data_IF_965569167808
#
_entry.id   IF_965569167808
#
_cell.length_a   1.000
_cell.length_b   1.000
_cell.length_c   1.000
_cell.angle_alpha   90.00
_cell.angle_beta   90.00
_cell.angle_gamma   90.00
#
_symmetry.space_group_name_H-M   'P 1'
#
loop_
_entity.id
_entity.type
_entity.pdbx_description
1 polymer ?
#
# COMPACT_ATOMS: atom_id res chain seq x y z
N UNK A 1 -9.88 12.29 29.34
CA UNK A 1 -8.47 12.94 28.68
C UNK A 1 -7.33 12.62 29.80
N UNK A 2 -7.26 12.95 31.02
CA UNK A 2 -6.54 12.50 32.09
C UNK A 2 -6.84 11.32 32.47
N UNK A 3 -7.83 10.69 33.03
CA UNK A 3 -7.73 9.47 33.30
C UNK A 3 -7.55 8.42 32.39
N UNK A 4 -7.77 8.43 31.13
CA UNK A 4 -7.29 7.27 30.36
C UNK A 4 -5.53 7.59 29.86
N UNK A 5 -4.99 8.42 29.96
CA UNK A 5 -3.97 8.55 30.08
C UNK A 5 -3.27 8.11 31.50
N UNK A 6 -3.70 8.02 32.86
CA UNK A 6 -3.86 7.47 33.90
C UNK A 6 -3.62 5.62 33.86
N UNK A 7 -4.56 5.40 33.06
CA UNK A 7 -4.68 3.99 32.99
C UNK A 7 -3.73 3.51 31.53
N UNK A 8 -3.75 4.02 30.69
CA UNK A 8 -2.19 3.84 29.64
C UNK A 8 -0.95 3.74 30.23
N UNK A 9 -0.46 4.63 31.43
CA UNK A 9 0.61 4.71 32.16
C UNK A 9 0.66 3.46 33.21
N UNK A 10 -0.38 2.82 33.78
CA UNK A 10 -0.52 1.83 34.60
C UNK A 10 -0.26 0.52 33.82
N UNK A 11 -0.78 0.78 32.47
CA UNK A 11 -0.53 -0.38 31.74
C UNK A 11 0.93 -0.91 31.22
N UNK A 12 1.49 0.46 30.81
CA UNK A 12 2.80 0.56 30.36
C UNK A 12 3.80 -0.12 31.64
N UNK A 13 3.40 0.24 32.58
CA UNK A 13 4.48 -0.08 33.54
C UNK A 13 3.99 -1.25 34.07
N UNK A 14 3.31 -2.03 33.53
CA UNK A 14 2.73 -3.63 34.17
C UNK A 14 3.65 -4.44 33.18
N UNK A 15 3.44 -3.99 31.43
CA UNK A 15 4.00 -4.35 30.64
C UNK A 15 5.99 -4.55 30.52
N UNK A 16 6.29 -3.50 31.32
CA UNK A 16 7.77 -3.74 31.76
C UNK A 16 8.27 -4.76 32.61
N UNK A 17 7.62 -4.40 33.61
CA UNK A 17 7.61 -5.40 34.76
C UNK A 17 7.74 -6.91 34.20
N UNK A 18 6.82 -7.22 33.38
CA UNK A 18 6.39 -7.74 32.69
C UNK A 18 7.42 -8.83 31.75
N UNK A 19 7.96 -7.93 31.04
CA UNK A 19 9.18 -7.87 30.39
C UNK A 19 10.37 -8.06 30.62
N UNK A 20 10.61 -8.03 31.94
CA UNK A 20 12.29 -8.20 32.40
C UNK A 20 12.34 -9.33 33.62
N UNK A 21 11.04 -9.82 33.88
CA UNK A 21 10.82 -11.42 34.02
C UNK A 21 10.93 -12.37 32.78
N UNK A 22 10.90 -12.16 31.78
CA UNK A 22 11.01 -12.77 30.83
C UNK A 22 12.31 -12.85 29.98
N UNK A 23 13.28 -11.76 30.47
CA UNK A 23 15.38 -11.97 30.03
C UNK A 23 15.82 -12.43 30.81
N UNK A 24 15.67 -13.13 31.61
CA UNK A 24 16.72 -13.70 32.42
C UNK A 24 17.06 -15.69 32.25
N UNK A 25 18.26 -15.32 32.16
CA UNK A 25 18.15 -16.93 31.80
C UNK A 25 18.47 -17.67 33.38
N UNK A 26 18.44 -19.14 33.00
CA UNK A 26 17.98 -20.37 34.36
C UNK A 26 19.79 -19.95 34.34
N UNK A 27 20.15 -19.67 35.93
CA UNK A 27 21.14 -19.63 36.78
C UNK A 27 21.77 -21.71 36.97
N UNK A 28 22.83 -21.96 36.55
CA UNK A 28 22.94 -22.88 36.53
C UNK A 28 23.60 -23.15 38.38
N UNK A 29 23.66 -24.90 38.91
CA UNK A 29 23.49 -24.52 40.31
C UNK A 29 24.96 -24.54 40.97
N UNK A 30 25.73 -24.21 40.47
CA UNK A 30 26.96 -24.09 40.95
C UNK A 30 27.57 -22.26 40.85
N UNK A 31 27.11 -21.61 41.42
CA UNK A 31 27.46 -20.36 42.29
C UNK A 31 27.00 -19.36 43.15
N UNK A 32 26.26 -20.06 44.28
CA UNK A 32 25.70 -19.28 45.39
C UNK A 32 26.88 -19.85 46.31
N UNK A 33 28.04 -19.42 46.80
CA UNK A 33 28.82 -19.03 48.21
C UNK A 33 29.56 -17.83 47.85
N UNK A 34 29.39 -16.66 48.88
CA UNK A 34 29.90 -15.44 48.96
C UNK A 34 28.76 -14.69 47.77
N UNK A 35 27.92 -13.81 48.64
CA UNK A 35 27.70 -12.64 49.05
C UNK A 35 26.68 -12.18 50.04
N UNK A 36 27.03 -11.79 51.43
CA UNK A 36 26.23 -11.16 52.51
C UNK A 36 25.25 -10.44 52.61
N UNK A 37 24.53 -10.70 53.86
CA UNK A 37 23.22 -9.80 54.37
C UNK A 37 23.43 -8.62 54.28
N UNK A 38 22.49 -7.73 54.18
CA UNK A 38 22.00 -6.39 55.05
C UNK A 38 20.32 -6.62 55.36
N UNK A 39 20.60 -5.34 56.77
CA UNK A 39 19.40 -6.36 57.17
C UNK A 39 18.17 -5.39 57.15
N UNK A 40 17.03 -5.50 57.55
CA UNK A 40 15.72 -4.93 57.56
C UNK A 40 14.44 -5.38 57.08
N UNK A 41 14.12 -6.22 57.90
CA UNK A 41 12.67 -6.73 58.00
C UNK A 41 11.65 -6.47 59.21
N UNK A 42 10.12 -5.87 58.55
CA UNK A 42 8.94 -6.31 59.53
C UNK A 42 8.45 -7.48 59.35
N UNK A 43 7.81 -7.65 60.21
CA UNK A 43 7.36 -9.01 60.65
C UNK A 43 6.09 -9.85 60.03
N UNK A 44 6.15 -10.61 59.40
CA UNK A 44 4.65 -11.74 59.61
C UNK A 44 3.31 -10.98 60.07
N UNK A 45 2.84 -10.11 59.89
CA UNK A 45 1.28 -10.21 59.97
C UNK A 45 0.45 -9.53 59.32
N UNK A 46 0.10 -9.99 58.68
CA UNK A 46 -1.33 -9.50 57.87
C UNK A 46 -1.71 -11.15 56.65
N UNK A 47 -1.86 -12.10 56.77
CA UNK A 47 -2.38 -13.04 56.11
C UNK A 47 -3.92 -12.71 56.28
N UNK A 48 -5.05 -12.65 55.30
CA UNK A 48 -6.63 -12.79 55.64
C UNK A 48 -6.78 -11.08 55.61
N UNK A 49 -7.20 -10.37 54.25
CA UNK A 49 -8.52 -9.87 54.16
C UNK A 49 -8.84 -9.87 52.58
N UNK A 50 -10.25 -9.62 52.54
CA UNK A 50 -10.87 -8.93 50.87
C UNK A 50 -10.76 -10.51 50.35
N UNK A 51 -11.34 -11.61 50.73
CA UNK A 51 -12.87 -11.97 50.05
C UNK A 51 -13.92 -11.65 50.26
N UNK A 52 -14.60 -10.94 49.29
CA UNK A 52 -15.98 -10.51 50.06
C UNK A 52 -16.45 -9.32 48.98
N UNK A 53 -16.84 -9.91 47.79
CA UNK A 53 -17.45 -9.44 46.59
C UNK A 53 -19.00 -9.83 46.53
N UNK A 54 -19.91 -9.16 46.86
CA UNK A 54 -21.60 -9.66 46.69
C UNK A 54 -21.93 -10.85 45.65
N UNK A 55 -22.89 -11.61 45.10
CA UNK A 55 -23.49 -12.40 44.40
C UNK A 55 -24.24 -11.13 43.12
N UNK A 56 -23.83 -11.56 42.04
CA UNK A 56 -24.52 -11.03 41.22
C UNK A 56 -25.66 -11.33 40.93
N UNK A 57 -26.96 -10.27 40.94
CA UNK A 57 -27.96 -10.47 40.00
C UNK A 57 -28.45 -11.20 38.95
N UNK A 58 -29.40 -11.72 38.23
CA UNK A 58 -29.57 -11.88 37.41
C UNK A 58 -30.54 -10.97 36.58
N UNK A 59 -29.88 -10.53 35.27
CA UNK A 59 -30.60 -9.82 34.46
C UNK A 59 -31.56 -10.34 33.90
N UNK A 60 -32.82 -10.23 33.84
CA UNK A 60 -33.67 -10.67 32.94
C UNK A 60 -33.60 -10.44 31.33
N UNK A 61 -34.15 -11.29 30.76
CA UNK A 61 -34.36 -11.39 28.93
C UNK A 61 -35.01 -10.16 29.10
N UNK A 62 -34.66 -9.22 27.65
CA UNK A 62 -35.30 -8.34 26.69
C UNK A 62 -35.74 -9.35 25.59
N UNK A 63 -36.66 -9.06 25.12
CA UNK A 63 -37.66 -9.70 24.11
C UNK A 63 -37.12 -9.72 22.77
N UNK A 64 -37.40 -11.08 21.80
CA UNK A 64 -37.25 -11.42 20.89
C UNK A 64 -37.07 -10.72 19.93
N UNK A 65 -36.34 -10.02 18.96
CA UNK A 65 -36.93 -9.38 17.55
C UNK A 65 -35.88 -10.24 16.60
N UNK A 66 -36.35 -11.08 16.26
CA UNK A 66 -35.58 -12.01 15.01
C UNK A 66 -36.09 -11.24 13.94
N UNK A 67 -35.21 -10.57 13.21
CA UNK A 67 -35.74 -10.03 11.55
C UNK A 67 -34.65 -11.04 10.97
N UNK A 68 -34.99 -12.10 10.59
CA UNK A 68 -33.91 -12.70 9.61
C UNK A 68 -34.24 -12.43 7.89
N UNK A 69 -33.29 -12.29 7.31
CA UNK A 69 -33.30 -11.81 5.77
C UNK A 69 -34.10 -12.54 5.31
N UNK A 70 -34.85 -13.46 5.78
CA UNK A 70 -35.42 -14.69 4.66
C UNK A 70 -37.54 -13.64 4.61
N UNK A 71 -37.43 -12.35 5.17
CA UNK A 71 -38.87 -11.84 4.69
C UNK A 71 -38.73 -10.70 3.71
N UNK A 72 -37.07 -10.38 3.54
CA UNK A 72 -37.42 -8.95 2.55
C UNK A 72 -37.83 -9.98 1.30
N UNK A 73 -36.85 -10.74 0.59
CA UNK A 73 -37.20 -12.02 -0.69
C UNK A 73 -38.53 -12.24 -0.66
N UNK A 74 -39.29 -12.14 -0.22
CA UNK A 74 -40.74 -12.13 -0.19
C UNK A 74 -41.36 -11.17 -0.53
N UNK A 75 -41.61 -9.89 -0.22
CA UNK A 75 -42.03 -8.73 -0.93
C UNK A 75 -41.82 -8.18 -2.07
N UNK A 76 -40.87 -8.76 -2.73
CA UNK A 76 -39.79 -8.50 -3.77
C UNK A 76 -40.65 -9.32 -5.31
N UNK A 77 -41.07 -10.60 -5.27
CA UNK A 77 -41.71 -11.34 -5.94
C UNK A 77 -43.46 -10.92 -6.54
N UNK A 78 -43.79 -9.73 -6.35
CA UNK A 78 -44.94 -9.30 -6.71
C UNK A 78 -44.96 -8.47 -8.21
N UNK A 79 -44.23 -8.06 -8.57
CA UNK A 79 -44.45 -6.97 -9.72
C UNK A 79 -44.33 -7.69 -11.02
N UNK A 80 -45.15 -7.98 -11.62
CA UNK A 80 -46.39 -8.14 -13.35
C UNK A 80 -44.97 -7.67 -14.17
N UNK A 81 -44.92 -8.87 -15.09
CA UNK A 81 -44.40 -8.60 -16.35
C UNK A 81 -44.54 -7.60 -17.29
N UNK A 82 -44.03 -5.98 -17.35
CA UNK A 82 -44.65 -5.29 -18.42
C UNK A 82 -44.17 -6.16 -20.13
N UNK A 83 -45.07 -6.63 -20.95
CA UNK A 83 -45.29 -6.76 -22.00
C UNK A 83 -44.26 -5.93 -22.94
N UNK A 84 -43.57 -6.24 -22.94
CA UNK A 84 -42.49 -5.52 -24.72
C UNK A 84 -43.46 -5.48 -25.90
N UNK A 85 -43.42 -4.75 -26.54
CA UNK A 85 -44.21 -3.95 -27.46
C UNK A 85 -44.02 -3.13 -28.52
N UNK A 86 -43.07 -3.34 -29.22
CA UNK A 86 -43.04 -2.20 -30.71
C UNK A 86 -42.43 -1.12 -30.14
N UNK A 87 -41.12 -0.51 -30.38
CA UNK A 87 -40.87 0.78 -30.68
C UNK A 87 -40.01 0.88 -32.01
N UNK A 88 -40.68 1.53 -32.78
CA UNK A 88 -39.79 1.33 -34.32
C UNK A 88 -38.37 1.66 -34.47
N UNK A 89 -37.80 0.84 -35.16
CA UNK A 89 -36.34 0.85 -35.61
C UNK A 89 -35.66 2.66 -36.28
N UNK A 90 -35.77 3.42 -36.19
CA UNK A 90 -35.15 4.57 -36.70
C UNK A 90 -35.11 5.99 -35.75
N UNK A 91 -34.34 6.29 -35.07
CA UNK A 91 -33.82 7.28 -34.47
C UNK A 91 -32.74 7.18 -33.66
N UNK A 92 -31.62 7.60 -33.65
CA UNK A 92 -30.37 7.86 -33.64
C UNK A 92 -28.89 6.75 -34.09
N UNK A 93 -29.02 7.29 -35.25
CA UNK A 93 -27.52 7.69 -35.32
C UNK A 93 -26.68 8.95 -35.35
N UNK A 94 -26.95 9.04 -33.83
CA UNK A 94 -25.54 10.27 -33.56
C UNK A 94 -25.33 10.20 -31.85
N UNK A 95 -24.61 9.16 -31.49
CA UNK A 95 -24.16 8.67 -30.10
C UNK A 95 -22.98 7.38 -30.22
N UNK A 96 -22.75 7.19 -30.75
CA UNK A 96 -21.46 6.16 -30.93
C UNK A 96 -20.05 5.81 -30.61
N UNK A 97 -19.97 6.41 -29.45
CA UNK A 97 -18.46 6.68 -27.91
C UNK A 97 -19.20 6.80 -26.17
N UNK A 98 -20.35 6.06 -26.09
CA UNK A 98 -20.37 5.76 -24.63
C UNK A 98 -21.29 4.99 -24.46
N UNK A 99 -20.81 3.57 -24.56
CA UNK A 99 -22.07 2.45 -24.04
C UNK A 99 -20.73 1.32 -24.27
N UNK A 100 -19.50 1.42 -23.35
CA UNK A 100 -18.75 0.42 -22.48
C UNK A 100 -19.63 -0.22 -21.53
N UNK A 101 -20.63 -1.03 -21.73
CA UNK A 101 -21.61 -2.50 -20.80
C UNK A 101 -20.00 -3.42 -20.04
N UNK A 102 -20.44 -3.16 -18.57
CA UNK A 102 -20.16 -4.39 -17.90
C UNK A 102 -19.00 -5.28 -18.65
N UNK A 103 -17.71 -4.96 -18.31
CA UNK A 103 -16.42 -6.08 -18.48
C UNK A 103 -16.21 -5.95 -16.62
N UNK A 104 -16.77 -6.98 -15.81
CA UNK A 104 -16.29 -6.56 -14.26
C UNK A 104 -15.00 -7.01 -14.40
N UNK A 105 -13.97 -5.56 -13.80
CA UNK A 105 -13.05 -5.90 -13.52
C UNK A 105 -11.91 -5.06 -14.21
N UNK A 106 -12.21 -3.80 -15.16
CA UNK A 106 -11.72 -2.73 -15.58
C UNK A 106 -11.86 -1.95 -14.83
N UNK A 107 -10.59 -0.75 -14.68
CA UNK A 107 -11.02 0.51 -13.90
C UNK A 107 -12.22 1.56 -14.37
N UNK A 108 -12.62 1.89 -13.33
CA UNK A 108 -14.01 3.24 -13.63
C UNK A 108 -13.14 4.05 -14.43
N UNK A 109 -13.63 4.85 -15.23
CA UNK A 109 -13.62 6.79 -15.25
C UNK A 109 -14.54 7.07 -14.84
N UNK A 110 -14.47 8.09 -13.40
CA UNK A 110 -14.97 8.60 -13.02
C UNK A 110 -15.30 10.06 -13.38
N UNK A 111 -15.96 10.16 -14.48
CA UNK A 111 -16.11 11.96 -15.36
C UNK A 111 -16.27 12.73 -14.77
N UNK A 112 -16.82 12.47 -13.12
CA UNK A 112 -16.90 14.34 -12.31
C UNK A 112 -15.52 14.14 -12.19
N UNK A 113 -14.79 13.11 -11.67
CA UNK A 113 -13.40 13.79 -11.38
C UNK A 113 -12.64 13.80 -12.33
N UNK A 114 -12.47 13.13 -13.28
CA UNK A 114 -12.00 12.60 -14.55
C UNK A 114 -10.77 11.69 -14.12
N UNK A 115 -11.19 10.98 -12.92
CA UNK A 115 -9.74 10.26 -12.71
C UNK A 115 -10.60 9.09 -13.38
N UNK A 116 -9.10 8.22 -12.84
CA UNK A 116 -9.43 6.51 -13.33
C UNK A 116 -9.48 6.30 -12.27
N UNK A 117 -10.25 5.19 -11.53
CA UNK A 117 -10.64 4.47 -10.23
C UNK A 117 -10.26 2.84 -10.41
N UNK A 118 -9.12 2.74 -9.21
CA UNK A 118 -8.59 1.39 -9.52
C UNK A 118 -8.91 0.86 -7.91
N UNK A 119 -9.72 1.37 -7.17
CA UNK A 119 -10.64 0.75 -6.08
C UNK A 119 -10.75 -0.82 -6.13
N UNK A 120 -10.31 -1.58 -4.83
CA UNK A 120 -11.17 -3.13 -5.89
C UNK A 120 -11.94 -3.56 -5.53
N UNK A 121 -13.20 -2.33 -5.28
CA UNK A 121 -14.65 -2.59 -5.62
C UNK A 121 -15.24 -2.11 -7.41
N UNK A 122 -13.98 -1.62 -7.96
CA UNK A 122 -13.99 -0.93 -9.50
C UNK A 122 -13.12 -2.15 -9.86
N UNK A 123 -12.34 -2.80 -9.30
CA UNK A 123 -11.44 -4.43 -9.88
C UNK A 123 -12.05 -5.62 -9.34
N UNK A 124 -13.32 -5.69 -9.58
CA UNK A 124 -14.37 -7.11 -9.54
C UNK A 124 -13.43 -8.08 -9.96
N UNK A 125 -12.75 -9.21 -9.56
CA UNK A 125 -12.29 -10.42 -9.83
C UNK A 125 -10.93 -10.54 -9.87
N UNK A 126 -10.38 -11.33 -10.39
CA UNK A 126 -8.90 -11.23 -11.06
C UNK A 126 -8.29 -10.10 -11.56
N UNK A 127 -7.12 -9.56 -10.70
CA UNK A 127 -6.98 -8.00 -11.27
C UNK A 127 -6.39 -8.30 -12.49
N UNK A 128 -6.86 -7.41 -13.49
CA UNK A 128 -6.31 -7.36 -15.04
C UNK A 128 -4.30 -6.90 -15.01
N UNK A 129 -4.17 -7.91 -15.68
CA UNK A 129 -2.49 -7.49 -15.93
C UNK A 129 -2.42 -5.87 -16.48
N UNK A 130 -0.86 -5.47 -16.39
CA UNK A 130 -0.85 -3.88 -16.81
C UNK A 130 -1.04 -3.67 -18.05
N UNK A 131 -0.91 -4.83 -19.00
CA UNK A 131 -1.52 -4.91 -20.47
C UNK A 131 -3.14 -4.32 -20.85
N UNK A 132 -3.87 -5.04 -19.75
CA UNK A 132 -5.17 -4.83 -19.17
C UNK A 132 -5.60 -3.52 -19.03
N UNK A 133 -5.03 -3.23 -17.77
CA UNK A 133 -4.84 -1.96 -17.92
C UNK A 133 -5.06 -0.93 -18.97
N UNK A 134 -3.29 -1.25 -19.28
CA UNK A 134 -3.30 -0.26 -20.54
C UNK A 134 -4.78 0.02 -21.43
N UNK A 135 -4.86 -1.25 -22.03
CA UNK A 135 -5.72 -1.01 -22.80
C UNK A 135 -6.97 -0.39 -22.28
N UNK A 136 -7.55 -0.68 -21.34
CA UNK A 136 -8.81 -0.04 -20.85
C UNK A 136 -8.40 0.99 -20.56
N UNK A 137 -7.39 1.73 -20.22
CA UNK A 137 -7.46 3.13 -19.87
C UNK A 137 -6.97 4.13 -21.37
N UNK A 138 -6.85 3.42 -22.60
CA UNK A 138 -6.44 3.61 -24.07
C UNK A 138 -7.40 4.50 -24.77
N UNK A 139 -9.03 3.93 -24.20
CA UNK A 139 -10.16 4.51 -24.82
C UNK A 139 -10.50 5.88 -23.76
N UNK A 140 -9.73 6.30 -23.25
CA UNK A 140 -10.34 7.44 -22.47
C UNK A 140 -8.87 8.55 -23.07
N UNK A 141 -7.83 8.03 -23.79
CA UNK A 141 -6.97 8.90 -24.22
C UNK A 141 -5.50 8.94 -22.80
N UNK A 142 -5.31 8.10 -22.10
CA UNK A 142 -4.18 7.88 -21.27
C UNK A 142 -3.55 6.47 -21.35
N UNK A 143 -2.16 6.76 -20.94
CA UNK A 143 -1.28 5.78 -21.28
C UNK A 143 -0.67 5.06 -19.64
N UNK A 144 -0.06 3.83 -19.34
CA UNK A 144 0.31 3.61 -17.85
C UNK A 144 1.78 3.18 -17.90
N UNK A 145 2.41 3.35 -16.85
CA UNK A 145 3.90 2.80 -17.15
C UNK A 145 3.83 2.36 -15.41
N UNK A 146 4.56 1.42 -15.53
CA UNK A 146 5.25 0.60 -14.10
C UNK A 146 6.51 0.80 -13.14
N UNK A 147 6.50 0.99 -11.97
CA UNK A 147 7.78 1.40 -11.59
C UNK A 147 8.19 0.87 -9.73
N UNK A 148 8.99 0.29 -9.72
CA UNK A 148 9.11 -0.19 -8.34
C UNK A 148 10.37 0.76 -7.86
N UNK A 149 10.00 1.27 -6.27
CA UNK A 149 10.84 2.46 -6.58
C UNK A 149 11.16 2.45 -4.48
N UNK A 150 10.20 0.87 -3.64
CA UNK A 150 10.65 0.85 -2.52
C UNK A 150 9.00 1.34 -1.97
N UNK A 151 9.58 1.12 -0.73
CA UNK A 151 7.78 1.47 -0.17
C UNK A 151 7.24 2.35 -1.50
N UNK A 152 5.88 1.78 -1.74
CA UNK A 152 5.12 2.24 -3.01
C UNK A 152 4.17 3.88 -2.13
N UNK A 153 4.10 4.31 -1.24
CA UNK A 153 3.60 5.00 -0.66
C UNK A 153 4.23 6.41 -0.93
N UNK A 154 5.33 5.74 -1.00
CA UNK A 154 6.80 7.11 -1.30
C UNK A 154 6.48 7.37 -2.92
N UNK A 155 6.02 6.28 -3.48
CA UNK A 155 6.19 6.29 -5.07
C UNK A 155 5.04 7.01 -5.30
N UNK A 156 3.69 6.39 -4.95
CA UNK A 156 2.53 6.78 -5.33
C UNK A 156 2.68 8.26 -4.85
N UNK A 157 2.71 8.79 -3.67
CA UNK A 157 2.94 10.09 -3.37
C UNK A 157 3.64 11.52 -4.45
N UNK A 158 5.18 10.42 -4.71
CA UNK A 158 5.55 11.07 -5.63
C UNK A 158 5.36 11.96 -6.90
N UNK A 159 4.79 10.31 -7.52
CA UNK A 159 4.13 10.22 -8.64
C UNK A 159 2.90 11.09 -9.14
N UNK A 160 1.62 11.01 -8.05
CA UNK A 160 0.74 12.00 -7.99
C UNK A 160 0.88 13.26 -8.15
N UNK A 161 1.69 13.62 -7.55
CA UNK A 161 2.98 15.21 -7.46
C UNK A 161 3.06 15.63 -9.16
N UNK A 162 3.01 15.05 -10.14
CA UNK A 162 3.35 14.99 -11.83
C UNK A 162 2.55 15.73 -11.82
N UNK A 163 2.67 16.92 -13.00
CA UNK A 163 2.01 17.44 -13.94
C UNK A 163 1.61 16.05 -14.86
N UNK A 164 0.34 15.81 -15.48
CA UNK A 164 -0.17 15.46 -16.48
C UNK A 164 -0.40 13.41 -15.90
N UNK A 165 0.01 13.58 -14.67
CA UNK A 165 -0.24 11.90 -13.93
C UNK A 165 -2.12 12.16 -13.97
N UNK A 166 -2.75 11.48 -13.97
CA UNK A 166 -3.63 10.92 -13.59
C UNK A 166 -4.29 10.80 -12.49
N UNK A 167 -3.52 8.85 -12.06
CA UNK A 167 -3.61 8.55 -10.89
C UNK A 167 -2.69 7.89 -10.47
N UNK A 168 -2.14 7.22 -9.73
CA UNK A 168 -1.66 6.09 -8.86
C UNK A 168 -1.78 5.01 -8.33
N UNK A 169 -1.47 3.80 -8.70
CA UNK A 169 -2.51 2.81 -8.09
C UNK A 169 -0.73 2.00 -7.17
N UNK A 170 -0.83 1.92 -5.98
CA UNK A 170 -0.10 0.90 -4.70
C UNK A 170 -0.34 0.10 -5.29
N UNK A 171 0.78 -1.50 -5.69
CA UNK A 171 0.65 -2.50 -6.30
C UNK A 171 1.82 -3.80 -5.86
N UNK A 172 1.59 -4.60 -6.56
CA UNK A 172 2.68 -5.50 -6.60
C UNK A 172 2.99 -6.51 -7.88
N UNK A 173 3.96 -6.52 -8.50
CA UNK A 173 4.32 -6.79 -9.74
C UNK A 173 5.76 -7.53 -10.07
N UNK A 174 5.82 -8.47 -10.53
CA UNK A 174 7.79 -8.95 -11.01
C UNK A 174 7.43 -10.34 -10.32
N UNK A 175 6.66 -11.03 -9.39
CA UNK A 175 6.84 -12.07 -8.87
C UNK A 175 6.38 -12.95 -9.11
N UNK A 176 5.91 -14.27 -8.51
CA UNK A 176 5.32 -15.75 -9.23
C UNK A 176 4.16 -16.24 -8.47
N UNK A 177 4.18 -15.12 -7.18
CA UNK A 177 2.62 -15.66 -6.29
C UNK A 177 1.47 -15.11 -7.19
N UNK A 178 0.36 -15.40 -7.48
CA UNK A 178 -1.09 -15.01 -8.06
C UNK A 178 -1.74 -14.21 -7.10
N UNK A 179 -2.25 -13.06 -6.79
CA UNK A 179 -2.93 -12.32 -6.12
C UNK A 179 -2.28 -12.44 -4.88
N UNK A 180 -0.98 -12.02 -4.37
CA UNK A 180 0.04 -11.85 -3.41
C UNK A 180 -0.71 -11.06 -2.67
N UNK A 181 -1.23 -11.06 -1.09
CA UNK A 181 -1.18 -10.25 -0.01
C UNK A 181 0.16 -9.10 0.44
N UNK A 182 0.06 -8.60 1.30
CA UNK A 182 1.22 -7.42 1.92
C UNK A 182 1.48 -8.27 2.65
N UNK A 183 0.76 -9.72 3.67
CA UNK A 183 1.74 -10.29 4.41
C UNK A 183 2.53 -11.09 3.59
N UNK A 184 2.44 -11.63 2.45
CA UNK A 184 3.20 -12.22 1.60
C UNK A 184 4.25 -11.66 1.18
N UNK A 185 4.14 -10.24 0.15
CA UNK A 185 5.17 -9.76 -0.14
C UNK A 185 5.96 -9.46 0.89
N UNK A 186 5.87 -8.97 1.99
CA UNK A 186 6.52 -8.06 2.92
C UNK A 186 7.53 -9.15 3.72
N UNK A 187 7.48 -10.07 3.42
CA UNK A 187 7.95 -11.41 4.08
C UNK A 187 9.35 -11.81 3.02
N UNK A 188 8.85 -10.84 2.04
CA UNK A 188 9.94 -11.11 0.62
C UNK A 188 9.74 -12.77 0.08
N UNK A 189 9.15 -13.31 0.04
CA UNK A 189 9.13 -15.09 -0.71
C UNK A 189 8.00 -15.23 -1.83
N UNK A 190 7.61 -13.97 -1.96
CA UNK A 190 7.25 -14.10 -3.18
C UNK A 190 7.62 -13.77 -4.60
N UNK A 191 8.68 -13.26 -4.55
CA UNK A 191 9.41 -12.69 -5.64
C UNK A 191 9.09 -11.37 -6.34
N UNK A 192 7.83 -10.58 -5.71
CA UNK A 192 6.90 -9.30 -5.67
C UNK A 192 8.00 -8.75 -5.47
N UNK A 193 7.84 -7.16 -6.05
CA UNK A 193 8.04 -5.44 -5.41
C UNK A 193 7.02 -5.00 -5.22
N UNK A 194 7.41 -4.18 -4.09
CA UNK A 194 6.43 -3.16 -4.14
C UNK A 194 6.47 -2.33 -5.15
N UNK A 195 5.33 -1.93 -5.48
CA UNK A 195 5.22 -1.26 -7.22
C UNK A 195 4.12 0.22 -7.24
N UNK A 196 4.19 0.69 -8.12
CA UNK A 196 3.21 1.80 -8.18
C UNK A 196 2.77 1.74 -9.92
N UNK A 197 1.87 1.24 -10.69
CA UNK A 197 1.10 1.75 -11.66
C UNK A 197 0.69 3.62 -11.77
N UNK A 198 1.53 4.13 -12.67
CA UNK A 198 1.33 4.97 -13.06
C UNK A 198 0.11 5.21 -14.20
N UNK A 199 -0.91 5.97 -14.24
CA UNK A 199 -1.72 6.57 -15.18
C UNK A 199 -1.72 8.04 -15.86
N UNK A 200 -0.78 8.29 -16.75
CA UNK A 200 -0.55 9.36 -17.42
C UNK A 200 -1.45 10.07 -18.43
N UNK A 201 -1.09 11.12 -18.96
CA UNK A 201 -2.25 12.16 -20.18
C UNK A 201 -0.75 11.89 -20.89
N UNK A 202 -0.52 11.48 -22.23
CA UNK A 202 0.39 11.27 -23.10
C UNK A 202 0.09 12.63 -23.51
N UNK A 203 -0.54 13.56 -23.85
CA UNK A 203 -0.39 14.94 -24.38
C UNK A 203 0.01 16.29 -23.68
N UNK A 204 0.23 15.80 -22.06
CA UNK A 204 1.06 16.68 -21.08
C UNK A 204 2.17 15.97 -20.13
N UNK A 205 2.41 14.29 -20.35
CA UNK A 205 3.53 14.30 -19.91
C UNK A 205 4.49 13.03 -20.63
N UNK A 206 5.59 12.57 -20.99
CA UNK A 206 5.92 11.43 -21.59
C UNK A 206 6.55 10.75 -20.69
N UNK A 207 6.32 9.19 -21.27
CA UNK A 207 6.79 8.03 -20.67
C UNK A 207 8.46 8.14 -20.39
N UNK A 208 9.20 9.15 -21.06
CA UNK A 208 10.66 9.33 -21.10
C UNK A 208 11.16 10.39 -19.89
N UNK A 209 9.54 11.20 -19.41
CA UNK A 209 9.86 11.96 -17.86
C UNK A 209 9.38 11.82 -17.37
N UNK A 210 8.37 10.53 -16.86
CA UNK A 210 8.45 9.52 -16.31
C UNK A 210 9.55 9.08 -15.55
N UNK A 211 10.24 8.54 -16.38
CA UNK A 211 11.21 7.80 -16.23
C UNK A 211 12.77 8.32 -15.56
N UNK A 212 12.70 9.81 -16.35
CA UNK A 212 13.87 10.58 -15.76
C UNK A 212 13.11 11.42 -14.43
N UNK A 213 12.13 11.24 -14.24
CA UNK A 213 11.50 11.62 -12.78
C UNK A 213 12.15 10.31 -11.68
N UNK A 214 11.98 9.28 -12.31
CA UNK A 214 11.72 8.00 -11.45
C UNK A 214 13.07 7.71 -10.90
N UNK A 215 14.37 8.21 -11.79
CA UNK A 215 15.64 8.05 -11.53
C UNK A 215 16.06 9.00 -10.57
N UNK A 216 15.36 10.68 -10.15
CA UNK A 216 15.69 11.57 -8.94
C UNK A 216 14.96 11.12 -7.86
N UNK A 217 13.97 10.34 -7.66
CA UNK A 217 13.00 10.15 -6.91
C UNK A 217 13.70 9.22 -6.00
N UNK A 218 14.13 7.85 -6.62
CA UNK A 218 15.22 6.63 -5.89
C UNK A 218 16.75 7.04 -5.42
N UNK A 219 16.96 6.31 -5.03
CA UNK A 219 18.48 6.03 -4.87
C UNK A 219 18.55 4.51 -5.82
N UNK A 220 19.21 4.34 -6.99
CA UNK A 220 19.21 3.92 -8.33
C UNK A 220 20.68 2.99 -8.08
N UNK A 221 21.33 3.10 -6.83
CA UNK A 221 22.67 2.57 -6.76
C UNK A 221 22.30 1.18 -5.81
N UNK A 222 21.05 1.48 -4.90
CA UNK A 222 20.61 0.36 -4.13
C UNK A 222 20.19 -0.86 -4.32
N UNK A 223 21.30 -1.94 -4.08
CA UNK A 223 21.08 -3.10 -4.77
C UNK A 223 19.93 -3.76 -3.32
N UNK A 224 20.20 -3.65 -2.61
CA UNK A 224 19.41 -4.49 -1.22
C UNK A 224 18.00 -4.12 -0.86
N UNK A 225 17.70 -2.71 -1.31
CA UNK A 225 15.96 -2.35 -1.20
C UNK A 225 16.27 -0.59 -0.49
N UNK A 226 15.27 0.49 -1.14
CA UNK A 226 15.41 1.67 -0.88
C UNK A 226 15.57 2.26 0.14
N UNK A 227 16.48 2.87 0.84
CA UNK A 227 16.58 3.89 2.05
C UNK A 227 16.64 2.86 3.34
N UNK A 228 15.70 3.05 4.02
CA UNK A 228 15.38 2.08 5.34
C UNK A 228 14.72 0.84 4.95
N UNK A 229 14.07 0.40 4.10
CA UNK A 229 13.31 -0.27 3.60
C UNK A 229 14.13 -1.20 2.61
N UNK A 230 14.39 -2.59 3.46
CA UNK A 230 15.71 -3.46 2.79
C UNK A 230 14.66 -5.17 2.65
N UNK A 231 15.04 -5.67 1.38
CA UNK A 231 14.70 -6.74 0.84
C UNK A 231 14.35 -6.87 -0.50
N UNK A 232 14.07 -7.64 -1.46
CA UNK A 232 14.25 -7.73 -2.73
C UNK A 232 12.97 -7.06 -3.01
N UNK A 233 11.79 -7.29 -2.31
CA UNK A 233 10.55 -6.12 -2.34
C UNK A 233 10.71 -5.05 -2.71
N UNK A 234 11.76 -4.54 -2.14
CA UNK A 234 11.82 -2.72 -1.80
C UNK A 234 12.86 -2.62 -3.04
N UNK A 235 13.74 -3.67 -3.73
CA UNK A 235 14.63 -3.25 -5.09
C UNK A 235 13.99 -2.36 -5.85
N UNK A 236 14.89 -1.44 -6.81
CA UNK A 236 14.07 -1.06 -7.76
C UNK A 236 13.93 -1.55 -9.13
N UNK A 237 13.16 -1.14 -9.56
CA UNK A 237 13.11 -1.68 -11.14
C UNK A 237 12.39 -1.10 -11.78
N UNK A 238 11.81 -1.10 -13.25
CA UNK A 238 10.84 -0.43 -14.35
C UNK A 238 10.15 -1.17 -15.01
N UNK A 239 9.65 -1.75 -15.54
CA UNK A 239 8.63 -2.47 -15.50
C UNK A 239 7.93 -2.24 -16.89
N UNK A 240 8.57 -2.42 -18.47
CA UNK A 240 8.41 -2.29 -19.61
C UNK A 240 7.27 -3.12 -20.29
N UNK A 241 6.69 -2.16 -21.17
CA UNK A 241 5.20 -3.38 -21.59
C UNK A 241 5.68 -3.28 -23.65
N UNK A 242 6.68 -2.47 -23.94
CA UNK A 242 6.65 -2.00 -25.33
C UNK A 242 7.97 -1.72 -25.57
N UNK A 243 8.85 -2.60 -26.75
CA UNK A 243 10.14 -2.01 -27.25
C UNK A 243 10.29 -0.77 -27.12
N UNK A 244 9.41 0.06 -27.24
CA UNK A 244 9.73 1.63 -27.70
C UNK A 244 9.90 1.90 -25.60
N UNK A 245 9.08 1.65 -24.52
CA UNK A 245 9.22 1.81 -23.43
C UNK A 245 10.67 1.43 -22.71
N UNK A 246 11.20 -0.11 -23.75
CA UNK A 246 12.33 -0.46 -23.45
C UNK A 246 13.28 0.20 -23.77
N UNK A 247 13.46 0.60 -24.91
CA UNK A 247 14.41 1.64 -25.88
C UNK A 247 14.39 2.83 -24.71
N UNK A 248 13.60 3.43 -24.33
CA UNK A 248 13.44 5.04 -23.63
C UNK A 248 14.26 4.28 -22.56
N UNK A 249 13.83 3.46 -21.36
CA UNK A 249 14.34 3.07 -20.54
C UNK A 249 15.48 2.49 -20.47
N UNK A 250 16.07 1.83 -21.18
CA UNK A 250 17.47 1.64 -21.22
C UNK A 250 18.70 2.69 -21.69
N UNK A 251 18.40 3.67 -22.21
CA UNK A 251 18.77 4.79 -23.05
C UNK A 251 18.56 5.90 -21.75
N UNK A 252 17.80 5.90 -21.05
CA UNK A 252 17.95 6.99 -19.38
C UNK A 252 18.82 6.33 -18.61
N UNK A 253 18.73 5.30 -18.51
CA UNK A 253 19.71 4.21 -17.90
C UNK A 253 20.99 4.63 -18.54
N UNK A 254 21.45 4.59 -19.62
CA UNK A 254 22.86 4.64 -19.61
C UNK A 254 23.37 6.27 -19.61
N UNK A 255 22.33 6.89 -20.44
CA UNK A 255 22.58 8.61 -19.79
C UNK A 255 22.99 8.92 -18.81
N UNK A 256 22.13 8.60 -17.46
CA UNK A 256 22.13 8.48 -16.02
C UNK A 256 23.47 8.30 -15.80
N UNK A 257 23.52 6.61 -16.23
CA UNK A 257 25.74 6.23 -15.27
C UNK A 257 26.41 7.13 -16.19
N UNK A 258 26.24 7.12 -17.27
CA UNK A 258 27.54 7.96 -18.28
C UNK A 258 27.38 9.57 -17.95
N UNK A 259 26.40 10.03 -17.19
CA UNK A 259 26.70 12.02 -16.62
C UNK A 259 27.32 12.11 -15.64
N UNK A 260 28.11 11.06 -14.98
CA UNK A 260 28.65 11.57 -14.07
C UNK A 260 28.28 11.81 -12.16
N UNK A 261 26.35 12.16 -12.51
CA UNK A 261 26.36 12.43 -10.95
C UNK A 261 25.64 11.22 -10.00
N UNK A 262 26.24 10.07 -10.45
CA UNK A 262 26.41 8.74 -9.40
C UNK A 262 27.70 8.56 -8.92
N UNK A 263 28.69 9.09 -9.32
CA UNK A 263 30.35 9.08 -9.55
C UNK A 263 30.50 7.48 -9.65
N UNK A 264 31.46 6.95 -8.98
CA UNK A 264 31.79 5.46 -9.51
C UNK A 264 30.58 4.38 -9.20
N UNK A 265 29.28 4.62 -8.62
CA UNK A 265 28.25 3.92 -8.44
C UNK A 265 27.85 3.17 -9.50
N UNK A 266 27.18 1.81 -9.91
CA UNK A 266 26.32 1.38 -10.66
C UNK A 266 24.90 1.23 -10.13
N UNK A 267 24.25 1.49 -11.82
CA UNK A 267 22.73 1.48 -11.62
C UNK A 267 22.22 0.38 -11.33
N UNK A 268 22.03 -0.24 -10.00
CA UNK A 268 21.43 -1.73 -9.66
C UNK A 268 19.70 -1.80 -9.93
N UNK A 269 19.12 -0.59 -10.44
CA UNK A 269 17.51 -0.84 -11.19
C UNK A 269 17.79 -1.26 -12.25
N UNK A 270 16.98 -2.99 -12.48
CA UNK A 270 16.71 -3.51 -13.54
C UNK A 270 15.31 -2.81 -13.92
N UNK A 271 15.86 -3.33 -15.51
CA UNK A 271 14.54 -3.20 -16.56
C UNK A 271 13.96 -4.64 -17.23
N UNK A 272 12.95 -4.49 -16.44
CA UNK A 272 12.74 -5.85 -16.82
C UNK A 272 10.88 -5.96 -17.77
N UNK A 273 10.45 -7.00 -18.67
CA UNK A 273 9.02 -6.98 -19.20
C UNK A 273 7.91 -6.66 -17.87
N UNK A 274 7.00 -6.04 -18.19
CA UNK A 274 5.83 -6.01 -17.24
C UNK A 274 4.78 -7.50 -17.15
N UNK A 275 4.78 -7.14 -16.15
CA UNK A 275 3.96 -8.67 -15.60
C UNK A 275 2.68 -8.24 -15.24
N UNK A 276 2.06 -9.39 -14.66
CA UNK A 276 0.59 -8.90 -13.80
C UNK A 276 0.52 -7.92 -13.09
N UNK A 277 0.11 -6.87 -12.70
CA UNK A 277 -0.22 -5.63 -11.81
C UNK A 277 -1.12 -6.25 -10.37
N UNK A 278 -0.53 -6.49 -9.22
CA UNK A 278 -1.57 -6.56 -8.14
C UNK A 278 -1.81 -5.41 -7.31
N UNK A 279 -3.11 -4.83 -7.58
CA UNK A 279 -3.49 -3.57 -6.33
C UNK A 279 -3.36 -4.15 -5.44
N UNK A 280 -2.10 -3.33 -4.27
CA UNK A 280 -2.56 -3.60 -2.79
C UNK A 280 -3.72 -3.46 -2.57
N UNK A 281 -3.96 -4.01 -1.23
CA UNK A 281 -5.33 -3.40 -0.18
C UNK A 281 -5.52 -2.13 0.14
N UNK A 282 -6.80 -1.73 -0.14
CA UNK A 282 -7.53 -0.34 -0.03
C UNK A 282 -6.28 0.14 0.64
N UNK A 283 -6.37 0.05 2.27
CA UNK A 283 -5.17 0.33 3.31
C UNK A 283 -3.94 0.61 2.91
N UNK A 284 -3.50 0.23 1.86
CA UNK A 284 -2.33 0.89 1.20
C UNK A 284 -2.38 1.87 0.24
N UNK A 285 -3.33 2.48 -0.37
CA UNK A 285 -3.75 3.42 -1.06
C UNK A 285 -4.22 4.61 -0.61
N UNK A 286 -3.64 5.99 -1.07
CA UNK A 286 -3.59 7.25 -1.08
C UNK A 286 -3.01 7.32 0.60
N UNK A 287 -2.32 6.16 1.46
CA UNK A 287 -1.88 6.22 2.62
C UNK A 287 -1.52 7.32 2.79
N UNK A 288 -0.50 7.90 2.20
CA UNK A 288 -0.12 9.54 2.86
C UNK A 288 -0.86 10.51 3.01
N UNK A 289 -1.94 10.35 1.99
CA UNK A 289 -3.45 11.51 2.45
C UNK A 289 -3.92 10.42 3.57
N UNK A 290 -4.28 9.86 3.87
CA UNK A 290 -5.05 8.95 4.53
C UNK A 290 -4.61 8.85 6.06
N UNK A 291 -3.24 8.82 6.21
CA UNK A 291 -2.54 8.83 7.35
C UNK A 291 -1.24 9.14 7.73
N UNK A 292 -1.60 11.07 6.74
CA UNK A 292 -0.34 12.04 6.96
C UNK A 292 0.93 11.52 8.14
N UNK A 293 -0.01 12.14 9.50
CA UNK A 293 1.06 12.01 10.16
C UNK A 293 1.98 10.86 10.43
N UNK A 294 1.67 9.58 10.82
CA UNK A 294 2.20 8.49 10.63
C UNK A 294 2.97 8.36 9.36
N UNK A 295 2.52 8.56 8.32
CA UNK A 295 3.08 8.37 6.85
C UNK A 295 4.24 9.59 6.80
N UNK A 296 4.37 10.80 7.42
CA UNK A 296 5.28 11.73 7.76
C UNK A 296 6.55 11.33 8.70
N UNK A 297 5.83 11.13 9.47
CA UNK A 297 7.45 10.58 10.67
C UNK A 297 7.80 9.25 9.84
N UNK A 298 7.14 8.37 9.02
CA UNK A 298 7.86 7.41 8.31
C UNK A 298 8.84 7.77 6.99
N UNK A 299 8.63 8.65 6.64
CA UNK A 299 9.24 9.19 5.47
C UNK A 299 10.18 9.62 6.19
N UNK A 300 10.58 10.47 7.12
CA UNK A 300 11.55 11.57 7.76
C UNK A 300 12.73 10.49 8.06
N UNK A 301 12.06 9.40 9.01
CA UNK A 301 12.91 8.48 9.87
C UNK A 301 13.57 7.29 9.07
N UNK A 302 12.78 7.26 8.04
CA UNK A 302 13.19 6.49 6.69
C UNK A 302 14.73 6.78 5.98
N UNK A 303 15.15 8.27 6.33
CA UNK A 303 16.26 9.29 5.48
C UNK A 303 15.59 9.24 4.10
N UNK A 304 14.67 8.86 3.27
CA UNK A 304 14.71 9.13 2.36
C UNK A 304 14.93 10.38 1.52
N UNK A 305 14.72 11.67 2.16
CA UNK A 305 15.00 12.79 1.65
C UNK A 305 16.54 13.00 1.59
N UNK A 306 16.84 12.70 3.19
CA UNK A 306 18.13 13.52 3.27
C UNK A 306 19.16 12.33 2.33
N UNK A 307 18.74 11.55 1.72
CA UNK A 307 19.68 10.46 1.08
C UNK A 307 19.50 10.76 -0.71
N UNK A 308 18.31 11.50 -1.02
CA UNK A 308 17.89 12.12 -2.43
C UNK A 308 18.51 13.36 -2.37
N UNK A 309 18.66 14.08 -1.31
CA UNK A 309 19.61 15.63 -1.07
C UNK A 309 21.13 15.08 -1.27
N UNK A 310 21.34 14.13 -0.63
CA UNK A 310 22.90 14.03 -0.78
C UNK A 310 23.17 13.38 -2.26
N UNK A 311 22.39 12.52 -3.09
CA UNK A 311 22.86 12.59 -4.70
C UNK A 311 22.08 13.01 -5.74
N UNK A 312 21.00 14.33 -5.66
CA UNK A 312 20.86 14.93 -6.26
C UNK A 312 20.98 16.48 -6.07
N UNK A 313 21.47 16.74 -4.58
CA UNK A 313 21.21 18.17 -4.29
C UNK A 313 20.25 18.38 -4.01
N UNK A 314 19.68 20.18 -3.38
CA UNK A 314 18.63 20.80 -3.26
C UNK A 314 17.64 21.06 -4.57
N UNK A 315 17.92 20.52 -6.04
CA UNK A 315 17.17 20.61 -7.03
C UNK A 315 15.92 19.51 -7.24
N UNK A 316 14.82 19.72 -6.11
CA UNK A 316 13.61 19.19 -6.51
C UNK A 316 13.51 18.41 -7.95
N UNK A 317 13.01 17.49 -7.64
CA UNK A 317 13.02 16.39 -8.85
C UNK A 317 12.07 17.49 -10.12
N UNK A 318 12.64 17.94 -10.97
CA UNK A 318 11.49 18.85 -11.80
C UNK A 318 10.25 18.30 -12.52
N UNK A 319 9.05 19.06 -11.89
CA UNK A 319 8.21 18.40 -12.98
C UNK A 319 8.17 19.48 -14.13
N UNK A 320 8.71 18.95 -14.97
CA UNK A 320 8.86 19.92 -16.48
C UNK A 320 7.63 19.69 -17.01
#
# INVERSE_FOLDING_TARGET
YEVCRMKLFAICQALLVAADAFLQPPSSPHQQARRGRPPGSPSLHALAALADAPPLIPLQDPPAIVRTADDLSRQLLQRRPVSLREVPFSFLQAAGAADAADAGGLPIYDSRTKKIDFSRESLQGDVPSADDLAAAVKGYGYEVAAFAGGCFWCSEKDFEALKGVNSVVSGYTGGNVANPSYQQVSKGVTGHRESVLVVYDPSVTSYESLVDFFWRSIDPTDRAGQFCDKGKQYTSAIFVRTDAERRIAEESKKKLQSSGALGSRSIATEILPAATFFPAEDYHQDYYKKSSELYKFYRRSCGRDARLKQLWGTAEPVPS
#
